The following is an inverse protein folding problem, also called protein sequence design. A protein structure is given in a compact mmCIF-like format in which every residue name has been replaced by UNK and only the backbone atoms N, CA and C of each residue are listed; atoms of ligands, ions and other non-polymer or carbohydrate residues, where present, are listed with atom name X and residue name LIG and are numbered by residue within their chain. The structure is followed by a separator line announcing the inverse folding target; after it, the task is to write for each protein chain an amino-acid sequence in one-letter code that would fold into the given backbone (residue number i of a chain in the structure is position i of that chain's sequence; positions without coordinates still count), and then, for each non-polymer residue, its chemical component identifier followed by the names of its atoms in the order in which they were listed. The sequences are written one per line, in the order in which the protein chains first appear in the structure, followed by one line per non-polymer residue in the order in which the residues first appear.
data_IF_304670480560
#
_entry.id   IF_304670480560
#
_cell.length_a   1.000
_cell.length_b   1.000
_cell.length_c   1.000
_cell.angle_alpha   90.00
_cell.angle_beta   90.00
_cell.angle_gamma   90.00
#
_symmetry.space_group_name_H-M   'P 1'
#
loop_
_entity.id
_entity.type
_entity.pdbx_description
1 polymer ?
#
# COMPACT_ATOMS: atom_id res chain seq x y z
N UNK A 1 -16.72 2.54 0.58
CA UNK A 1 -16.14 1.67 1.01
C UNK A 1 -15.67 2.46 2.39
N UNK A 2 -15.33 1.72 3.45
CA UNK A 2 -14.86 1.91 4.66
C UNK A 2 -14.03 2.00 4.65
N UNK A 3 -13.23 3.52 4.03
CA UNK A 3 -11.59 3.62 3.93
C UNK A 3 -11.03 2.95 5.50
N UNK A 4 -11.23 3.60 6.90
CA UNK A 4 -10.31 3.41 8.13
C UNK A 4 -10.71 2.19 8.41
N UNK A 5 -12.15 1.40 7.89
CA UNK A 5 -11.87 -0.26 8.16
C UNK A 5 -10.93 -0.56 7.27
N UNK A 6 -10.67 -0.42 6.27
CA UNK A 6 -9.84 -0.91 5.45
C UNK A 6 -8.05 -0.89 6.04
N UNK A 7 -7.85 0.82 6.67
CA UNK A 7 -6.85 0.40 7.22
C UNK A 7 -6.40 0.18 8.32
N UNK A 8 -7.22 0.10 8.87
CA UNK A 8 -7.35 -0.65 10.42
C UNK A 8 -6.90 -2.25 10.19
N UNK A 9 -7.51 -2.93 9.33
CA UNK A 9 -7.44 -4.27 8.48
C UNK A 9 -6.09 -4.79 8.44
N UNK A 10 -5.65 -3.40 7.28
CA UNK A 10 -4.11 -3.82 6.80
C UNK A 10 -3.05 -3.05 8.30
N UNK A 11 -3.51 -2.46 8.90
CA UNK A 11 -2.42 -1.92 10.27
C UNK A 11 -2.14 -3.41 10.94
N UNK A 12 -3.57 -4.29 10.87
CA UNK A 12 -3.53 -5.40 11.84
C UNK A 12 -2.22 -6.41 11.42
N UNK A 13 -2.34 -6.44 9.64
CA UNK A 13 -1.75 -7.48 9.42
C UNK A 13 0.22 -6.77 9.43
N UNK A 14 -0.09 -5.37 8.99
CA UNK A 14 1.72 -4.81 8.91
C UNK A 14 2.29 -5.04 10.21
N UNK A 15 1.17 -5.08 11.33
CA UNK A 15 2.01 -5.61 12.57
C UNK A 15 2.50 -6.44 13.04
N UNK A 16 1.66 -7.62 13.00
CA UNK A 16 1.82 -8.60 12.76
C UNK A 16 3.25 -9.36 11.63
N UNK A 17 3.84 -8.58 10.70
CA UNK A 17 4.89 -8.36 9.81
C UNK A 17 6.08 -7.38 10.23
N UNK A 18 5.80 -7.27 11.16
CA UNK A 18 6.93 -5.85 10.99
C UNK A 18 6.80 -4.92 10.62
N UNK A 19 5.93 -4.55 10.21
CA UNK A 19 6.12 -3.40 8.93
C UNK A 19 5.22 -1.94 9.54
N UNK A 20 5.77 -1.05 9.03
CA UNK A 20 5.66 0.30 9.35
C UNK A 20 3.96 0.44 9.31
N UNK A 21 3.17 1.50 10.19
CA UNK A 21 1.88 1.23 10.27
C UNK A 21 1.29 2.37 9.86
N UNK A 22 0.34 2.04 8.48
CA UNK A 22 0.05 3.40 8.17
C UNK A 22 -1.06 4.41 9.15
N UNK A 23 -0.83 5.45 9.18
CA UNK A 23 -2.12 7.17 9.87
C UNK A 23 -2.95 6.07 9.76
N UNK A 24 -3.72 6.63 11.13
CA UNK A 24 -5.27 6.25 10.76
C UNK A 24 -6.20 7.15 10.01
N UNK A 25 -5.65 8.57 9.92
CA UNK A 25 -6.39 9.70 9.11
C UNK A 25 -6.19 9.68 7.32
N UNK A 26 -5.53 8.22 7.20
CA UNK A 26 -5.43 8.38 5.41
C UNK A 26 -6.37 8.24 4.43
N UNK A 27 -7.69 8.79 4.86
CA UNK A 27 -9.16 9.17 3.64
C UNK A 27 -8.57 10.49 3.12
N UNK A 28 -8.34 10.62 1.37
CA UNK A 28 -8.09 11.50 0.44
C UNK A 28 -9.54 11.11 -0.40
N UNK A 29 -10.05 12.23 -1.32
CA UNK A 29 -10.83 12.67 -1.86
C UNK A 29 -10.43 12.26 -3.01
N UNK A 30 -10.72 12.23 -4.03
CA UNK A 30 -10.31 11.60 -5.53
C UNK A 30 -9.67 12.40 -6.66
N UNK A 31 -9.92 13.94 -5.80
CA UNK A 31 -9.27 15.14 -6.62
C UNK A 31 -8.18 15.67 -5.40
N UNK A 32 -7.87 15.05 -4.45
CA UNK A 32 -7.25 15.64 -3.67
C UNK A 32 -5.44 14.69 -3.90
N UNK A 33 -4.51 15.12 -4.98
CA UNK A 33 -3.43 14.62 -4.14
C UNK A 33 -3.03 14.89 -2.70
N UNK A 34 -3.80 13.93 -1.62
CA UNK A 34 -3.49 14.28 -0.30
C UNK A 34 -1.74 14.61 -0.03
N UNK A 35 -1.38 14.72 0.30
CA UNK A 35 0.02 14.91 0.49
C UNK A 35 0.90 13.88 0.63
N UNK A 36 1.53 13.77 -0.38
CA UNK A 36 1.47 12.02 -0.97
C UNK A 36 2.93 11.57 0.11
N UNK A 37 3.44 12.23 1.01
CA UNK A 37 4.16 12.23 2.24
C UNK A 37 3.59 11.24 3.50
N UNK A 38 2.73 10.56 3.72
CA UNK A 38 2.33 10.03 4.84
C UNK A 38 2.06 8.64 4.08
N UNK A 39 2.12 7.97 3.00
CA UNK A 39 2.52 6.18 2.75
C UNK A 39 1.48 5.73 2.35
N UNK A 40 0.38 6.12 2.56
CA UNK A 40 -0.64 5.18 1.84
C UNK A 40 -2.35 5.84 1.33
N UNK A 41 -2.53 5.65 0.47
CA UNK A 41 -3.60 6.36 0.06
C UNK A 41 -4.56 5.48 -0.69
N UNK A 42 -6.18 5.79 -0.43
CA UNK A 42 -6.89 4.77 -0.46
C UNK A 42 -8.12 5.66 -1.38
N UNK A 43 -8.55 5.55 -2.93
CA UNK A 43 -9.26 6.34 -3.50
C UNK A 43 -10.24 5.54 -3.27
N UNK A 44 -11.76 6.71 -3.94
CA UNK A 44 -13.15 5.85 -3.58
C UNK A 44 -13.11 4.72 -5.07
N UNK A 45 -12.11 5.29 -5.63
CA UNK A 45 -12.74 4.70 -7.39
C UNK A 45 -12.17 3.11 -7.10
N UNK A 46 -11.66 2.51 -6.03
CA UNK A 46 -11.23 1.40 -5.14
C UNK A 46 -9.52 0.98 -5.65
N UNK A 47 -8.86 1.71 -5.38
CA UNK A 47 -7.53 1.76 -5.46
C UNK A 47 -6.52 1.58 -4.42
N UNK A 48 -5.65 1.35 -4.29
CA UNK A 48 -4.47 1.16 -3.16
C UNK A 48 -3.46 1.92 -3.19
N UNK A 49 -2.72 2.78 -3.09
CA UNK A 49 -1.39 3.39 -2.58
C UNK A 49 -0.47 2.65 -1.86
N UNK A 50 0.55 2.44 -1.51
CA UNK A 50 1.45 1.77 -1.35
C UNK A 50 2.57 2.47 -1.20
N UNK A 51 3.41 3.19 -0.44
CA UNK A 51 4.45 3.67 -0.26
C UNK A 51 5.53 2.75 -0.14
N UNK A 52 6.46 2.23 -0.34
CA UNK A 52 7.49 1.02 -0.40
C UNK A 52 7.94 1.23 1.04
N UNK A 53 8.28 2.58 1.49
CA UNK A 53 9.26 2.83 2.79
C UNK A 53 8.30 2.48 3.77
N UNK A 54 7.19 2.24 3.60
CA UNK A 54 6.46 1.54 4.67
C UNK A 54 6.54 -0.05 5.18
N UNK A 55 7.49 -0.70 4.16
CA UNK A 55 7.49 -1.98 3.92
C UNK A 55 9.21 -2.03 4.27
N UNK A 56 9.95 -2.89 4.92
CA UNK A 56 11.59 -2.56 4.65
C UNK A 56 11.91 -3.70 3.98
N UNK A 57 12.17 -3.06 2.63
CA UNK A 57 12.29 -4.31 1.09
C UNK A 57 13.89 -3.98 1.35
N UNK A 58 14.37 -3.03 1.73
CA UNK A 58 15.69 -2.68 1.90
C UNK A 58 16.52 -3.91 2.04
N UNK A 59 16.00 -4.19 3.33
CA UNK A 59 16.49 -6.10 3.72
C UNK A 59 16.22 -7.19 2.84
N UNK A 60 15.52 -7.11 1.73
CA UNK A 60 15.59 -8.10 0.97
C UNK A 60 16.02 -7.67 -0.58
N UNK A 61 16.38 -5.94 -1.00
CA UNK A 61 16.68 -6.06 -2.52
C UNK A 61 18.07 -6.66 -2.49
N UNK A 62 18.90 -6.96 -2.26
CA UNK A 62 20.13 -7.90 -2.48
C UNK A 62 19.66 -9.39 -3.14
N UNK A 63 17.74 -9.84 -2.67
CA UNK A 63 17.73 -11.27 -3.42
C UNK A 63 16.67 -10.75 -4.17
N UNK A 64 15.94 -9.75 -3.94
CA UNK A 64 14.82 -9.99 -4.46
C UNK A 64 14.67 -8.50 -5.87
N UNK A 65 13.84 -8.53 -6.71
CA UNK A 65 13.31 -7.36 -7.36
C UNK A 65 12.23 -6.39 -6.95
N UNK A 66 12.04 -5.14 -6.83
CA UNK A 66 11.01 -4.54 -6.42
C UNK A 66 9.57 -5.28 -6.85
N UNK A 67 9.41 -5.66 -8.12
CA UNK A 67 8.41 -6.13 -8.30
C UNK A 67 7.94 -7.55 -7.41
N UNK A 68 8.89 -8.46 -7.25
CA UNK A 68 8.80 -9.64 -6.55
C UNK A 68 8.63 -9.20 -5.31
N UNK A 69 9.19 -8.41 -4.59
CA UNK A 69 8.85 -7.55 -3.33
C UNK A 69 7.46 -6.99 -3.28
N UNK A 70 6.79 -6.21 -3.89
CA UNK A 70 5.38 -5.86 -4.52
C UNK A 70 4.42 -7.54 -4.44
N UNK A 71 4.90 -8.21 -5.38
CA UNK A 71 4.23 -8.92 -5.25
C UNK A 71 4.00 -9.99 -3.94
N UNK A 72 4.73 -10.06 -3.42
CA UNK A 72 4.67 -10.94 -1.97
C UNK A 72 4.18 -10.48 -1.06
N UNK A 73 4.02 -8.54 -0.76
CA UNK A 73 3.07 -7.84 -0.24
C UNK A 73 2.11 -7.90 -1.01
N UNK A 74 1.59 -8.16 -2.12
CA UNK A 74 0.13 -8.46 -2.50
C UNK A 74 -1.00 -9.57 -2.08
N UNK A 75 0.56 -10.49 -2.45
CA UNK A 75 -0.30 -12.22 -1.79
C UNK A 75 -0.84 -12.06 -0.17
N UNK A 76 -0.43 -11.20 0.59
CA UNK A 76 -0.73 -10.64 2.26
C UNK A 76 -1.72 -10.21 2.46
N UNK A 77 -1.96 -8.70 1.30
CA UNK A 77 -3.23 -8.20 1.60
C UNK A 77 -4.17 -8.42 0.29
N UNK A 78 -4.47 -8.88 -0.63
CA UNK A 78 -5.19 -9.55 -1.25
C UNK A 78 -6.62 -9.92 -0.81
N UNK A 79 -6.57 -10.55 0.50
CA UNK A 79 -7.99 -11.12 0.82
C UNK A 79 -8.76 -9.83 1.34
N UNK A 80 -7.43 -9.05 2.04
CA UNK A 80 -8.42 -7.48 2.77
C UNK A 80 -8.72 -7.05 1.42
N UNK A 81 -7.63 -6.47 0.15
CA UNK A 81 -8.54 -5.85 -1.02
C UNK A 81 -9.63 -6.28 -1.59
N UNK A 82 -9.94 -7.46 -1.70
CA UNK A 82 -11.05 -8.31 -2.13
C UNK A 82 -11.93 -8.29 -1.36
N UNK A 83 -12.26 -8.38 -0.40
CA UNK A 83 -13.05 -8.06 0.85
C UNK A 83 -13.99 -6.66 0.95
N UNK A 84 -12.64 -5.58 0.45
CA UNK A 84 -13.65 -4.49 0.36
C UNK A 84 -13.39 -3.74 -1.03
N UNK A 85 -13.59 -4.70 -2.36
CA UNK A 85 -13.51 -4.51 -3.45
C UNK A 85 -12.42 -3.56 -4.40
N UNK A 86 -11.61 -3.17 -3.56
CA UNK A 86 -10.36 -2.68 -3.88
C UNK A 86 -9.74 -3.49 -5.43
N UNK A 87 -9.79 -3.09 -6.15
CA UNK A 87 -9.47 -3.48 -7.39
C UNK A 87 -7.97 -3.43 -7.92
N UNK A 88 -7.13 -2.11 -7.75
CA UNK A 88 -5.87 -2.07 -7.89
C UNK A 88 -5.43 -1.53 -6.67
N UNK A 89 -4.25 -2.20 -6.82
CA UNK A 89 -2.71 -1.58 -5.41
C UNK A 89 -1.53 -1.21 -6.88
N UNK A 90 -1.19 -0.26 -6.36
CA UNK A 90 -0.38 0.75 -7.10
C UNK A 90 0.96 0.79 -5.96
N UNK A 91 1.90 0.67 -6.02
CA UNK A 91 3.67 0.45 -5.46
C UNK A 91 4.23 1.25 -6.10
N UNK A 92 5.11 2.60 -4.77
CA UNK A 92 5.39 4.11 -5.29
C UNK A 92 6.37 4.28 -4.42
N UNK A 93 7.26 4.19 -5.06
CA UNK A 93 8.38 5.18 -4.02
C UNK A 93 8.89 6.70 -4.67
N UNK A 94 8.63 7.66 -3.30
CA UNK A 94 9.07 8.63 -4.05
C UNK A 94 10.69 9.19 -3.77
N UNK A 95 11.09 9.74 -4.98
CA UNK A 95 12.80 9.90 -4.26
C UNK A 95 13.54 10.24 -5.91
N UNK A 96 14.75 10.25 -6.10
CA UNK A 96 15.93 10.84 -7.03
C UNK A 96 15.72 9.45 -8.16
N UNK A 97 14.93 7.85 -7.91
CA UNK A 97 14.74 7.03 -8.39
C UNK A 97 12.84 6.96 -8.45
N UNK A 98 12.40 7.79 -8.63
CA UNK A 98 10.51 7.46 -8.39
C UNK A 98 10.45 5.76 -9.39
N UNK A 99 9.72 5.32 -8.73
CA UNK A 99 9.46 4.10 -9.45
C UNK A 99 8.16 3.39 -9.02
N UNK A 100 7.13 2.85 -9.80
CA UNK A 100 5.53 2.82 -9.58
C UNK A 100 5.29 1.40 -10.71
N UNK A 101 4.28 0.87 -9.44
CA UNK A 101 4.11 -0.77 -9.98
C UNK A 101 2.72 -0.88 -9.74
N UNK A 102 1.53 -0.21 -10.64
CA UNK A 102 0.11 -1.13 -10.36
C UNK A 102 -0.03 -2.55 -10.84
N UNK A 103 -0.86 -3.07 -9.74
CA UNK A 103 -1.15 -4.79 -9.95
C UNK A 103 -2.49 -4.67 -9.69
N UNK A 104 -3.68 -5.55 -10.88
CA UNK A 104 -4.44 -5.56 -11.03
C UNK A 104 -4.91 -6.85 -9.80
N UNK A 105 -6.17 -7.02 -8.94
CA UNK A 105 -6.65 -7.92 -7.91
C UNK A 105 -7.77 -8.83 -8.53
#
# INVERSE_FOLDING_TARGET
MDTKKVIQELNVLFEKKGWKLFPKENEVPDNEIGDFFWGVVIYKDKELDIQRNYIPYDKHLDKFTLRGLDKYVIDFIEPICKKHNIKFVEFITNGEQESRNKITL
#
